data_IF_523509604351
#
_entry.id   IF_523509604351
#
_cell.length_a   1.000
_cell.length_b   1.000
_cell.length_c   1.000
_cell.angle_alpha   90.00
_cell.angle_beta   90.00
_cell.angle_gamma   90.00
#
_symmetry.space_group_name_H-M   'P 1'
#
loop_
_entity.id
_entity.type
_entity.pdbx_description
1 polymer ?
#
# COMPACT_ATOMS: atom_id res chain seq x y z
N UNK A 1 -25.99 -13.96 -60.86
CA UNK A 1 -24.46 -13.75 -60.51
C UNK A 1 -23.90 -12.86 -59.93
N UNK A 2 -23.90 -12.97 -58.59
CA UNK A 2 -22.69 -12.96 -57.64
C UNK A 2 -21.59 -12.27 -58.16
N UNK A 3 -21.34 -11.26 -56.97
CA UNK A 3 -19.77 -10.51 -57.20
C UNK A 3 -20.09 -9.28 -55.74
N UNK A 4 -20.27 -9.30 -55.20
CA UNK A 4 -19.75 -9.46 -53.46
C UNK A 4 -18.08 -9.57 -53.84
N UNK A 5 -17.78 -8.42 -52.66
CA UNK A 5 -16.66 -8.03 -52.19
C UNK A 5 -15.71 -6.99 -52.64
N UNK A 6 -15.00 -6.64 -52.09
CA UNK A 6 -14.43 -6.50 -50.53
C UNK A 6 -13.93 -5.02 -49.98
N UNK A 7 -15.16 -4.44 -49.36
CA UNK A 7 -14.79 -3.13 -48.52
C UNK A 7 -13.73 -4.21 -47.53
N UNK A 8 -12.47 -3.62 -47.26
CA UNK A 8 -11.65 -3.73 -46.38
C UNK A 8 -11.60 -2.75 -45.38
N UNK A 9 -12.40 -3.16 -44.63
CA UNK A 9 -12.24 -2.55 -42.85
C UNK A 9 -11.38 -3.12 -41.88
N UNK A 10 -10.27 -2.96 -42.25
CA UNK A 10 -8.77 -3.08 -41.51
C UNK A 10 -9.23 -2.83 -39.74
N UNK A 11 -10.38 -3.19 -39.13
CA UNK A 11 -10.32 -2.92 -37.82
C UNK A 11 -9.23 -3.40 -36.94
N UNK A 12 -8.04 -2.61 -37.19
CA UNK A 12 -6.92 -2.84 -35.48
C UNK A 12 -7.54 -3.18 -35.03
N UNK A 13 -8.24 -4.48 -33.94
CA UNK A 13 -7.89 -4.64 -32.69
C UNK A 13 -6.99 -4.37 -32.22
N UNK A 14 -6.29 -3.55 -31.32
CA UNK A 14 -5.82 -3.10 -30.02
C UNK A 14 -6.25 -4.11 -28.69
N UNK A 15 -5.75 -5.22 -29.06
CA UNK A 15 -6.20 -5.90 -27.49
C UNK A 15 -4.74 -5.36 -27.01
N UNK A 16 -5.16 -4.16 -26.34
CA UNK A 16 -4.92 -3.80 -24.71
C UNK A 16 -4.36 -5.60 -24.12
N UNK A 17 -3.49 -5.54 -23.67
CA UNK A 17 -3.31 -6.54 -22.43
C UNK A 17 -3.39 -6.22 -21.28
N UNK A 18 -4.29 -6.61 -20.99
CA UNK A 18 -5.02 -5.86 -19.73
C UNK A 18 -4.34 -7.44 -18.85
N UNK A 19 -3.34 -7.36 -18.59
CA UNK A 19 -2.58 -8.42 -17.50
C UNK A 19 -2.84 -7.68 -15.99
N UNK A 20 -3.65 -7.98 -15.78
CA UNK A 20 -3.62 -8.03 -14.39
C UNK A 20 -2.83 -7.35 -13.21
N UNK A 21 -2.21 -6.47 -12.62
CA UNK A 21 -1.50 -5.68 -11.92
C UNK A 21 -1.40 -7.14 -10.67
N UNK A 22 -0.16 -7.39 -10.73
CA UNK A 22 0.32 -8.56 -9.38
C UNK A 22 0.53 -7.67 -8.10
N UNK A 23 -0.06 -7.70 -7.44
CA UNK A 23 -0.40 -6.67 -6.16
C UNK A 23 -0.29 -7.33 -4.86
N UNK A 24 0.58 -6.86 -3.74
CA UNK A 24 0.45 -7.35 -2.61
C UNK A 24 -0.61 -7.12 -1.99
N UNK A 25 -1.16 -8.35 -0.92
CA UNK A 25 -2.55 -7.98 -0.55
C UNK A 25 -2.62 -6.53 0.37
N UNK A 26 -3.99 -6.51 0.03
CA UNK A 26 -4.51 -5.47 0.34
C UNK A 26 -4.39 -4.83 1.83
N UNK A 27 -4.31 -3.78 2.66
CA UNK A 27 -4.36 -3.18 4.19
C UNK A 27 -5.51 -2.49 4.28
N UNK A 28 -6.08 -2.77 5.16
CA UNK A 28 -7.10 -1.91 6.16
C UNK A 28 -6.43 -1.41 7.15
N UNK A 29 -6.29 -0.22 7.68
CA UNK A 29 -5.93 0.39 8.96
C UNK A 29 -7.32 1.02 9.30
N UNK A 30 -7.35 0.63 10.61
CA UNK A 30 -8.03 1.46 11.77
C UNK A 30 -8.15 1.95 13.20
N UNK A 31 -8.73 3.27 13.39
CA UNK A 31 -8.35 3.42 14.37
C UNK A 31 -10.07 4.21 15.12
N UNK A 32 -10.11 3.77 16.52
CA UNK A 32 -11.56 3.68 17.31
C UNK A 32 -12.75 3.46 16.01
N UNK A 33 -12.49 2.44 15.66
CA UNK A 33 -13.80 2.09 14.20
C UNK A 33 -13.91 3.10 13.10
N UNK A 34 -12.64 3.71 12.93
CA UNK A 34 -12.27 4.29 11.50
C UNK A 34 -11.75 4.42 10.76
N UNK A 35 -12.03 3.97 9.57
CA UNK A 35 -10.71 3.67 8.37
C UNK A 35 -10.16 4.84 8.07
N UNK A 36 -8.46 4.70 8.06
CA UNK A 36 -7.51 5.55 7.62
C UNK A 36 -7.11 5.04 6.40
N UNK A 37 -6.78 6.28 5.35
CA UNK A 37 -6.36 6.13 4.29
C UNK A 37 -4.47 6.16 4.58
N UNK A 38 -4.15 4.98 3.43
CA UNK A 38 -2.97 4.91 3.02
C UNK A 38 -2.24 4.78 1.65
N UNK A 39 -0.97 4.72 1.73
CA UNK A 39 -0.82 4.68 -0.11
C UNK A 39 0.21 2.92 0.04
N UNK A 40 0.33 2.53 -1.22
CA UNK A 40 1.34 1.27 -1.54
C UNK A 40 2.40 2.04 -1.94
N UNK A 41 3.67 1.87 -1.21
CA UNK A 41 5.08 2.41 -1.70
C UNK A 41 5.47 1.19 -2.19
N UNK A 42 6.75 1.05 -2.27
CA UNK A 42 7.63 0.38 -3.10
C UNK A 42 7.32 -1.15 -2.67
N UNK A 43 7.25 -2.35 -3.38
CA UNK A 43 7.11 -3.47 -3.32
C UNK A 43 7.46 -4.59 -4.51
N UNK A 44 7.70 -5.92 -3.89
CA UNK A 44 8.28 -6.94 -5.02
C UNK A 44 6.69 -7.83 -4.93
N UNK A 45 6.48 -8.57 -5.62
CA UNK A 45 5.63 -9.63 -5.26
C UNK A 45 5.94 -10.17 -7.01
N UNK A 46 5.63 -11.65 -6.50
CA UNK A 46 5.78 -13.29 -6.91
C UNK A 46 4.79 -13.90 -6.69
N UNK A 47 3.96 -14.34 -8.00
CA UNK A 47 2.93 -15.46 -8.38
C UNK A 47 2.87 -15.97 -9.09
N UNK A 48 2.30 -17.51 -9.22
CA UNK A 48 2.37 -18.18 -10.89
C UNK A 48 3.32 -18.28 -11.78
N UNK A 49 4.94 -18.03 -11.40
CA UNK A 49 5.95 -18.05 -12.28
C UNK A 49 6.19 -16.47 -12.17
N UNK A 50 5.29 -15.55 -12.34
CA UNK A 50 5.58 -14.13 -12.43
C UNK A 50 5.89 -13.39 -11.56
N UNK A 51 6.73 -12.46 -11.67
CA UNK A 51 7.45 -11.19 -10.25
C UNK A 51 7.56 -10.49 -10.65
N UNK A 52 7.20 -9.20 -10.48
CA UNK A 52 6.74 -7.46 -10.23
C UNK A 52 7.71 -6.73 -9.25
N UNK A 53 8.66 -5.97 -9.67
CA UNK A 53 9.45 -4.95 -8.70
C UNK A 53 8.71 -3.90 -9.04
N UNK A 54 7.58 -2.97 -8.17
CA UNK A 54 7.57 -1.57 -8.59
C UNK A 54 8.47 -0.37 -7.33
N UNK A 55 9.10 0.40 -7.94
CA UNK A 55 9.36 1.57 -7.26
C UNK A 55 8.79 2.47 -6.69
N UNK A 56 8.39 3.08 -5.87
CA UNK A 56 7.77 4.38 -5.04
C UNK A 56 8.48 5.11 -4.90
N UNK A 57 8.03 6.66 -4.54
CA UNK A 57 8.50 7.56 -3.61
C UNK A 57 8.66 7.36 -2.13
N UNK A 58 9.19 7.82 -1.17
CA UNK A 58 9.75 7.80 -0.37
C UNK A 58 8.17 8.07 0.91
N UNK A 59 7.99 7.48 1.61
CA UNK A 59 6.61 7.46 2.61
C UNK A 59 6.21 9.09 2.93
N UNK A 60 7.27 10.20 2.72
CA UNK A 60 7.25 12.07 3.06
C UNK A 60 6.57 11.88 1.63
N UNK A 61 7.04 11.75 0.54
CA UNK A 61 6.49 11.94 -0.91
C UNK A 61 5.50 11.39 -1.44
N UNK A 62 5.41 10.25 -0.79
CA UNK A 62 4.33 9.05 -1.11
C UNK A 62 2.66 9.56 -0.99
N UNK A 63 2.67 10.16 0.56
CA UNK A 63 2.02 10.77 1.22
C UNK A 63 1.43 12.56 1.52
N UNK A 64 2.32 13.04 0.30
CA UNK A 64 2.45 14.62 0.39
C UNK A 64 1.10 15.17 0.38
N UNK A 65 0.70 14.43 -0.10
CA UNK A 65 -0.91 15.36 -0.92
C UNK A 65 -2.11 14.62 -0.01
N UNK A 66 -1.98 13.86 1.01
CA UNK A 66 -3.05 12.77 2.15
C UNK A 66 -3.00 14.31 3.09
N UNK A 67 -4.01 14.61 3.70
CA UNK A 67 -4.74 15.12 5.10
C UNK A 67 -4.59 13.91 6.02
N UNK A 68 -3.64 14.77 7.22
CA UNK A 68 -3.08 13.45 8.11
C UNK A 68 -4.90 13.54 8.45
N UNK A 69 -4.86 12.02 9.42
CA UNK A 69 -5.87 11.26 10.13
C UNK A 69 -5.88 11.77 11.28
N UNK A 70 -6.86 12.64 11.99
CA UNK A 70 -7.18 13.17 13.43
C UNK A 70 -6.88 11.56 14.46
N UNK A 71 -6.32 11.88 15.30
CA UNK A 71 -6.08 10.77 16.24
C UNK A 71 -5.78 11.18 17.97
N UNK A 72 -7.07 10.25 18.97
CA UNK A 72 -6.07 10.71 20.03
C UNK A 72 -4.86 10.28 20.75
N UNK A 73 -4.32 10.66 21.53
CA UNK A 73 -3.19 10.23 22.12
C UNK A 73 -3.02 8.89 22.49
N UNK A 74 -2.00 7.88 22.17
CA UNK A 74 -1.74 6.79 22.64
C UNK A 74 -3.11 5.74 21.93
N UNK A 75 -3.69 5.98 21.17
CA UNK A 75 -4.93 5.33 19.79
C UNK A 75 -4.40 3.96 19.58
N UNK A 76 -5.26 2.83 19.40
CA UNK A 76 -4.62 1.69 19.21
C UNK A 76 -5.15 1.80 17.32
N UNK A 77 -4.20 1.61 16.65
CA UNK A 77 -3.62 1.44 15.37
C UNK A 77 -3.83 -0.03 14.69
N UNK A 78 -5.56 -0.48 14.13
CA UNK A 78 -5.59 -1.74 13.89
C UNK A 78 -5.00 -2.30 12.17
N UNK A 79 -3.71 -2.93 12.27
CA UNK A 79 -3.52 -3.36 10.47
C UNK A 79 -4.45 -4.72 10.22
N UNK A 80 -5.16 -4.92 9.39
CA UNK A 80 -5.58 -6.12 8.88
C UNK A 80 -5.49 -6.04 7.35
N UNK A 81 -4.51 -7.23 7.15
CA UNK A 81 -4.51 -7.49 6.01
C UNK A 81 -5.42 -8.52 4.96
N UNK A 82 -5.31 -8.40 3.80
CA UNK A 82 -6.57 -9.52 3.11
C UNK A 82 -5.87 -11.37 3.35
N UNK A 83 -4.43 -10.81 3.09
CA UNK A 83 -3.19 -12.06 3.60
C UNK A 83 -2.44 -11.89 4.21
N UNK A 84 -2.45 -12.67 5.61
CA UNK A 84 -1.61 -11.97 6.47
C UNK A 84 0.08 -12.24 6.48
N UNK A 85 0.66 -11.16 6.62
CA UNK A 85 2.14 -11.35 6.51
C UNK A 85 2.77 -12.06 7.21
N UNK A 86 4.26 -12.61 7.43
CA UNK A 86 4.64 -13.40 7.52
C UNK A 86 5.41 -12.66 9.09
N UNK A 87 6.10 -11.16 8.77
CA UNK A 87 6.31 -10.18 9.73
C UNK A 87 5.63 -9.01 8.84
N UNK A 88 5.73 -8.00 9.87
CA UNK A 88 5.21 -6.44 9.71
C UNK A 88 6.05 -5.85 11.10
N UNK A 89 6.38 -5.25 10.24
CA UNK A 89 7.66 -4.19 10.88
C UNK A 89 6.66 -2.07 10.45
N UNK A 90 7.00 -1.00 11.96
CA UNK A 90 6.29 -0.03 11.31
C UNK A 90 7.67 1.02 12.45
N UNK A 91 7.53 2.30 11.71
CA UNK A 91 7.65 3.27 12.84
C UNK A 91 7.39 4.50 11.93
N UNK A 92 7.76 5.43 13.05
CA UNK A 92 7.50 6.92 12.26
C UNK A 92 8.83 7.70 11.24
N UNK A 93 8.83 7.97 10.55
CA UNK A 93 9.04 7.97 9.50
C UNK A 93 10.27 9.24 9.67
N UNK A 94 11.84 9.19 9.89
CA UNK A 94 12.66 9.88 10.45
C UNK A 94 14.18 10.45 9.69
N UNK A 95 14.35 11.34 9.11
CA UNK A 95 15.77 11.62 8.48
C UNK A 95 16.09 10.78 7.18
N UNK A 96 14.77 9.67 6.71
CA UNK A 96 14.71 9.50 5.57
C UNK A 96 14.66 8.11 5.61
N UNK A 97 14.70 7.30 7.07
CA UNK A 97 14.28 5.76 7.04
C UNK A 97 13.22 6.09 8.10
N UNK A 98 12.36 4.91 8.39
CA UNK A 98 11.74 4.65 9.83
C UNK A 98 12.54 4.30 11.36
N UNK A 99 11.68 4.42 12.43
CA UNK A 99 12.25 3.59 13.26
C UNK A 99 11.87 2.41 13.68
N UNK A 100 12.06 1.55 12.93
CA UNK A 100 11.33 0.27 12.80
C UNK A 100 11.21 -0.74 14.41
N UNK A 101 10.14 -0.96 14.42
CA UNK A 101 9.55 -1.83 15.75
C UNK A 101 8.76 -2.95 14.80
N UNK A 102 9.00 -4.54 15.52
CA UNK A 102 8.13 -5.25 15.02
C UNK A 102 6.89 -4.94 15.29
N UNK A 103 5.96 -5.57 14.55
CA UNK A 103 4.31 -5.25 15.33
C UNK A 103 3.46 -6.54 15.33
N UNK A 104 3.35 -6.27 16.71
CA UNK A 104 2.54 -7.59 17.44
C UNK A 104 1.38 -7.59 17.33
N UNK A 105 0.19 -8.80 16.48
CA UNK A 105 -0.91 -8.99 16.65
C UNK A 105 -1.40 -8.05 15.75
N UNK A 106 -1.26 -7.00 15.28
CA UNK A 106 -1.57 -6.25 13.78
C UNK A 106 -2.04 -4.74 14.56
N UNK A 107 -1.30 -4.66 16.11
CA UNK A 107 -1.74 -3.51 16.66
C UNK A 107 -0.56 -2.50 16.86
N UNK A 108 -0.71 -1.21 16.50
CA UNK A 108 0.34 -0.33 16.70
C UNK A 108 -0.12 0.45 17.65
N UNK A 109 1.05 0.98 19.05
CA UNK A 109 0.19 2.03 19.68
C UNK A 109 0.85 3.11 18.98
N UNK A 110 -0.42 4.44 18.89
CA UNK A 110 0.10 5.67 18.44
C UNK A 110 0.77 6.91 19.38
N UNK A 111 1.40 7.69 18.89
CA UNK A 111 2.32 8.22 19.84
C UNK A 111 1.71 9.16 20.82
N UNK A 112 2.13 9.19 21.76
CA UNK A 112 1.16 10.29 23.69
C UNK A 112 1.40 11.84 22.97
N UNK A 113 2.35 11.80 22.25
CA UNK A 113 2.82 13.44 21.65
C UNK A 113 2.16 13.95 20.97
N UNK A 114 1.75 15.08 21.06
CA UNK A 114 0.64 16.02 19.82
C UNK A 114 1.89 16.14 18.52
N UNK A 115 1.24 16.45 17.37
CA UNK A 115 2.29 16.19 16.52
C UNK A 115 1.35 15.45 14.96
N UNK A 116 2.02 15.75 14.06
CA UNK A 116 1.94 15.12 12.87
C UNK A 116 3.01 14.41 12.51
N UNK A 117 2.49 13.15 12.44
CA UNK A 117 3.40 11.95 12.22
C UNK A 117 2.81 10.92 10.80
N UNK A 118 4.13 11.15 10.07
CA UNK A 118 4.25 10.06 9.06
C UNK A 118 4.83 8.90 9.24
N UNK A 119 3.88 7.87 9.31
CA UNK A 119 4.11 6.22 9.44
C UNK A 119 4.65 5.24 8.32
N UNK A 120 5.53 4.66 8.24
CA UNK A 120 5.78 3.03 6.91
C UNK A 120 5.19 2.34 7.87
N UNK A 121 4.60 1.13 7.32
CA UNK A 121 5.02 -0.35 7.59
C UNK A 121 5.68 -0.93 6.62
N UNK A 122 5.99 -1.73 7.30
CA UNK A 122 7.04 -3.07 5.77
C UNK A 122 6.33 -4.25 6.59
N UNK A 123 5.82 -5.05 5.51
CA UNK A 123 4.95 -6.15 5.59
C UNK A 123 5.55 -7.13 4.67
N UNK A 124 6.34 -8.29 5.11
CA UNK A 124 6.22 -9.58 4.29
C UNK A 124 5.96 -10.80 4.24
N UNK A 125 5.94 -11.25 3.06
CA UNK A 125 5.08 -12.66 2.73
C UNK A 125 6.49 -13.92 2.06
N UNK A 126 5.88 -14.78 2.15
CA UNK A 126 6.64 -15.70 1.10
C UNK A 126 6.61 -15.41 -0.48
N UNK A 127 5.92 -14.53 -0.73
CA UNK A 127 5.68 -14.22 -2.13
C UNK A 127 6.04 -12.76 -2.49
N UNK A 128 6.97 -12.33 -1.64
CA UNK A 128 7.33 -10.43 -1.79
C UNK A 128 7.21 -9.96 -0.45
N UNK A 129 7.29 -8.59 -0.45
CA UNK A 129 7.02 -7.53 0.65
C UNK A 129 6.81 -6.63 0.27
N UNK A 130 6.23 -5.61 1.10
CA UNK A 130 5.66 -3.95 0.42
C UNK A 130 5.83 -3.37 1.77
N UNK A 131 6.05 -2.12 1.53
CA UNK A 131 6.14 -0.73 2.22
C UNK A 131 4.74 0.00 2.17
N UNK A 132 4.09 0.43 2.85
CA UNK A 132 2.79 1.10 3.24
C UNK A 132 2.99 2.59 4.22
N UNK A 133 2.64 3.57 3.20
CA UNK A 133 2.79 5.09 3.92
C UNK A 133 1.56 5.34 4.50
N UNK A 134 0.99 5.83 5.38
CA UNK A 134 -0.12 6.67 6.00
C UNK A 134 0.47 8.37 7.15
N UNK A 135 -0.93 8.68 6.96
CA UNK A 135 -0.21 10.35 7.69
C UNK A 135 -1.50 10.79 8.82
N UNK A 136 -0.75 10.66 10.03
CA UNK A 136 -1.90 10.86 11.09
C UNK A 136 -1.66 12.06 11.89
N UNK A 137 -2.47 12.91 12.23
CA UNK A 137 -2.21 13.82 13.34
C UNK A 137 -2.54 13.73 15.08
N UNK A 138 -1.58 13.56 15.98
CA UNK A 138 -1.56 13.35 17.52
C UNK A 138 -2.74 14.70 17.67
N UNK A 139 -4.01 14.57 18.41
CA UNK A 139 -4.33 16.23 18.84
C UNK A 139 -5.19 15.96 20.30
#
# INVERSE_FOLDING_TARGET
MKNRWLWLLIAVWLSGCQSGDIQPPDLRLAVDGETIDHRLGTYTWSTGGRGVVADAAAPPLLVKNMNPHPVAPGAKLHLQFDDRPLTIEAGVWNGGDADWRPVQNGIITLPEKKGAYIYAIHASWKKGDAIYAFFIEVR
#
